data_IF_626593233777
#
_entry.id   IF_626593233777
#
_cell.length_a   1.000
_cell.length_b   1.000
_cell.length_c   1.000
_cell.angle_alpha   90.00
_cell.angle_beta   90.00
_cell.angle_gamma   90.00
#
_symmetry.space_group_name_H-M   'P 1'
#
loop_
_entity.id
_entity.type
_entity.pdbx_description
1 polymer ?
#
# COMPACT_ATOMS: atom_id res chain seq x y z
N UNK A 1 -2.89 4.83 31.27
CA UNK A 1 -3.98 5.16 30.18
C UNK A 1 -3.45 5.09 28.88
N UNK A 2 -2.92 6.35 28.71
CA UNK A 2 -2.39 6.76 27.42
C UNK A 2 -0.45 6.75 27.02
N UNK A 3 0.32 6.19 27.95
CA UNK A 3 1.04 5.57 27.49
C UNK A 3 1.73 4.07 27.78
N UNK A 4 0.60 3.44 27.59
CA UNK A 4 1.19 1.92 28.27
C UNK A 4 1.60 1.55 26.74
N UNK A 5 2.89 0.57 26.81
CA UNK A 5 3.65 0.15 25.95
C UNK A 5 2.89 -0.09 24.25
N UNK A 6 2.08 -0.87 25.04
CA UNK A 6 0.88 -1.96 24.04
C UNK A 6 0.10 -0.57 22.83
N UNK A 7 -0.07 0.19 23.42
CA UNK A 7 -0.95 0.93 22.78
C UNK A 7 -0.19 2.07 21.91
N UNK A 8 1.48 2.38 22.06
CA UNK A 8 2.94 2.89 21.41
C UNK A 8 2.79 1.75 20.09
N UNK A 9 2.80 0.30 20.50
CA UNK A 9 3.26 -0.46 19.38
C UNK A 9 1.70 -0.76 18.48
N UNK A 10 0.92 -0.90 18.83
CA UNK A 10 -0.33 -0.62 17.88
C UNK A 10 -0.09 0.65 16.87
N UNK A 11 0.48 1.92 17.50
CA UNK A 11 0.31 2.57 16.37
C UNK A 11 1.27 2.59 15.69
N UNK A 12 2.31 1.94 16.06
CA UNK A 12 3.52 1.40 15.49
C UNK A 12 3.15 0.31 14.44
N UNK A 13 2.47 -0.41 14.48
CA UNK A 13 1.80 -1.04 13.14
C UNK A 13 0.85 -0.73 12.36
N UNK A 14 0.35 0.01 12.78
CA UNK A 14 -0.93 1.14 11.83
C UNK A 14 0.30 1.80 10.90
N UNK A 15 1.27 2.58 11.55
CA UNK A 15 2.14 3.42 10.80
C UNK A 15 2.87 1.91 9.95
N UNK A 16 3.69 1.23 10.12
CA UNK A 16 4.14 0.42 9.07
C UNK A 16 3.45 -0.55 7.98
N UNK A 17 1.85 -0.81 8.88
CA UNK A 17 0.93 -1.04 7.39
C UNK A 17 0.70 -0.02 6.46
N UNK A 18 0.75 1.23 6.20
CA UNK A 18 0.85 1.86 5.47
C UNK A 18 1.95 2.30 4.36
N UNK A 19 3.48 1.78 5.10
CA UNK A 19 4.69 1.47 4.31
C UNK A 19 4.83 0.38 4.09
N UNK A 20 3.63 -0.82 4.00
CA UNK A 20 3.85 -1.87 3.50
C UNK A 20 3.61 -2.24 2.07
N UNK A 21 4.73 -3.24 1.43
CA UNK A 21 4.43 -3.27 -0.36
C UNK A 21 6.04 -2.97 -0.73
N UNK A 22 6.94 -2.43 0.26
CA UNK A 22 8.01 -2.61 0.02
C UNK A 22 8.68 -3.71 -0.72
N UNK A 23 7.90 -4.84 0.10
CA UNK A 23 8.04 -6.43 -0.22
C UNK A 23 8.26 -6.55 -2.19
N UNK A 24 7.04 -5.75 -2.72
CA UNK A 24 6.67 -6.10 -3.60
C UNK A 24 7.83 -5.62 -5.05
N UNK A 25 8.56 -4.93 -4.81
CA UNK A 25 9.88 -4.10 -5.43
C UNK A 25 10.42 -5.62 -5.34
N UNK A 26 10.71 -6.44 -4.29
CA UNK A 26 11.61 -7.73 -4.58
C UNK A 26 11.15 -8.39 -5.63
N UNK A 27 10.36 -8.72 -5.81
CA UNK A 27 9.25 -9.52 -7.21
C UNK A 27 9.77 -9.26 -8.62
N UNK A 28 9.78 -7.68 -8.30
CA UNK A 28 10.21 -7.39 -9.89
C UNK A 28 11.88 -6.90 -9.83
N UNK A 29 13.21 -6.97 -9.00
CA UNK A 29 13.66 -7.05 -8.75
C UNK A 29 14.19 -8.19 -10.51
N UNK A 30 13.61 -8.99 -10.53
CA UNK A 30 13.80 -10.02 -12.49
C UNK A 30 13.72 -9.36 -13.22
N UNK A 31 12.81 -8.33 -13.42
CA UNK A 31 12.80 -7.61 -14.41
C UNK A 31 13.27 -5.81 -14.88
N UNK A 32 13.84 -5.89 -13.38
CA UNK A 32 14.77 -4.15 -13.23
C UNK A 32 16.13 -4.89 -13.73
N UNK A 33 16.52 -3.96 -15.04
CA UNK A 33 17.59 -3.48 -15.49
C UNK A 33 18.57 -3.33 -14.41
N UNK A 34 19.76 -4.20 -14.34
CA UNK A 34 21.02 -3.71 -13.03
C UNK A 34 20.59 -3.77 -11.59
N UNK A 35 19.62 -5.01 -11.52
CA UNK A 35 18.81 -4.72 -10.10
C UNK A 35 20.31 -4.46 -8.70
N UNK A 36 21.17 -5.15 -8.65
CA UNK A 36 22.42 -5.45 -7.48
C UNK A 36 22.58 -3.34 -7.51
N UNK A 37 22.40 -2.89 -8.47
CA UNK A 37 22.50 -1.39 -7.85
C UNK A 37 21.51 -0.21 -8.37
N UNK A 38 20.79 -0.85 -9.18
CA UNK A 38 19.09 0.07 -9.02
C UNK A 38 17.76 -0.26 -8.39
N UNK A 39 17.80 -1.34 -7.39
CA UNK A 39 16.70 -1.40 -6.11
C UNK A 39 17.68 -0.94 -5.04
N UNK A 40 18.64 -1.13 -4.74
CA UNK A 40 19.17 -0.32 -3.47
C UNK A 40 18.63 1.59 -3.57
N UNK A 41 19.21 2.36 -4.75
CA UNK A 41 18.98 3.05 -5.59
C UNK A 41 17.16 3.39 -5.15
N UNK A 42 16.10 3.02 -5.64
CA UNK A 42 15.33 2.93 -5.78
C UNK A 42 14.40 2.79 -4.35
N UNK A 43 14.54 2.21 -3.48
CA UNK A 43 14.26 2.34 -1.99
C UNK A 43 14.69 3.58 -1.62
N UNK A 44 16.23 3.61 -1.40
CA UNK A 44 16.63 5.10 -0.74
C UNK A 44 15.94 6.50 -1.30
N UNK A 45 15.67 6.41 -2.81
CA UNK A 45 14.80 7.17 -3.00
C UNK A 45 13.30 7.52 -2.45
N UNK A 46 12.85 5.85 -2.56
CA UNK A 46 11.08 6.25 -2.80
C UNK A 46 10.56 6.32 -0.83
N UNK A 47 11.13 5.84 -0.11
CA UNK A 47 10.59 5.61 1.55
C UNK A 47 11.03 7.10 1.89
N UNK A 48 11.95 7.95 1.64
CA UNK A 48 11.73 9.14 2.31
C UNK A 48 10.91 10.31 0.99
N UNK A 49 10.80 9.80 0.15
CA UNK A 49 9.66 10.85 -0.52
C UNK A 49 8.63 10.05 0.07
N UNK A 50 8.25 8.96 0.18
CA UNK A 50 6.61 8.50 0.61
C UNK A 50 6.77 9.32 1.96
N UNK A 51 7.40 9.30 2.91
CA UNK A 51 7.45 9.29 4.50
C UNK A 51 7.26 11.29 4.19
N UNK A 52 7.91 11.67 3.50
CA UNK A 52 7.90 13.36 3.28
C UNK A 52 6.56 13.64 2.85
N UNK A 53 5.96 12.63 2.02
CA UNK A 53 4.63 12.80 1.12
C UNK A 53 3.01 12.30 2.62
N UNK A 54 3.36 11.60 3.21
CA UNK A 54 2.82 11.07 4.55
C UNK A 54 2.65 12.10 5.70
N UNK A 55 3.99 12.74 5.79
CA UNK A 55 3.96 13.88 6.55
C UNK A 55 3.05 14.84 6.27
N UNK A 56 3.40 15.37 5.02
CA UNK A 56 2.39 16.37 4.38
C UNK A 56 1.07 16.30 4.67
N UNK A 57 0.59 15.27 4.22
CA UNK A 57 -1.13 14.88 4.01
C UNK A 57 -1.36 14.74 5.92
N UNK A 58 -0.87 14.20 6.52
CA UNK A 58 -1.12 14.36 8.07
C UNK A 58 -1.14 15.60 8.32
N UNK A 59 -0.63 16.98 8.31
CA UNK A 59 -0.59 17.94 8.27
C UNK A 59 -1.93 18.59 7.54
N UNK A 60 -1.65 18.40 6.48
CA UNK A 60 -3.31 18.69 5.77
C UNK A 60 -4.30 18.40 6.37
N UNK A 61 -4.43 17.20 6.87
CA UNK A 61 -5.43 16.47 7.77
C UNK A 61 -5.54 17.42 9.31
N UNK A 62 -4.73 17.57 9.66
CA UNK A 62 -4.70 18.48 11.21
C UNK A 62 -4.86 20.27 10.80
N UNK A 63 -4.53 20.71 10.31
CA UNK A 63 -5.37 21.98 9.44
C UNK A 63 -6.99 22.36 8.65
N UNK A 64 -7.62 21.07 8.49
CA UNK A 64 -8.57 21.16 7.87
C UNK A 64 -9.74 20.74 8.98
N UNK A 65 -9.33 19.44 9.99
CA UNK A 65 -10.04 18.95 10.59
C UNK A 65 -10.03 19.08 11.57
N UNK A 66 -10.98 18.65 12.73
CA UNK A 66 -10.89 18.63 14.10
C UNK A 66 -10.41 16.68 14.43
N UNK A 67 -9.90 17.08 15.70
CA UNK A 67 -9.58 15.77 16.54
C UNK A 67 -10.91 15.03 16.89
N UNK A 68 -11.43 15.24 16.90
CA UNK A 68 -12.93 14.34 16.92
C UNK A 68 -13.36 13.90 15.50
N UNK A 69 -13.91 14.96 14.30
CA UNK A 69 -14.26 14.45 13.64
C UNK A 69 -12.88 13.65 13.04
N UNK A 70 -11.69 13.51 13.22
CA UNK A 70 -10.42 12.65 12.85
C UNK A 70 -11.05 11.38 12.92
N UNK A 71 -11.25 11.62 14.51
CA UNK A 71 -11.37 10.05 14.95
C UNK A 71 -12.39 9.25 14.96
N UNK A 72 -13.84 9.88 14.66
CA UNK A 72 -15.16 9.52 14.62
C UNK A 72 -15.18 9.59 12.55
N UNK A 73 -14.39 9.65 12.13
CA UNK A 73 -14.79 9.37 10.30
C UNK A 73 -13.86 8.04 10.20
N UNK A 74 -14.52 7.00 9.09
CA UNK A 74 -14.03 5.74 9.03
C UNK A 74 -13.07 5.86 7.64
N UNK A 75 -13.68 7.19 7.11
CA UNK A 75 -12.88 7.76 6.00
C UNK A 75 -12.70 9.42 5.97
N UNK A 76 -11.51 9.44 6.30
CA UNK A 76 -10.24 10.83 6.61
C UNK A 76 -10.60 11.14 5.74
N UNK A 77 -10.11 10.92 4.46
CA UNK A 77 -10.05 11.44 3.27
C UNK A 77 -10.94 11.76 2.54
N UNK A 78 -11.99 11.06 2.46
CA UNK A 78 -13.35 11.47 2.45
C UNK A 78 -14.11 12.55 2.85
N UNK A 79 -14.15 12.91 3.78
CA UNK A 79 -14.46 13.60 5.17
C UNK A 79 -13.49 15.08 4.71
N UNK A 80 -12.68 14.90 4.43
CA UNK A 80 -11.33 16.16 3.78
C UNK A 80 -11.97 16.54 2.81
N UNK A 81 -12.05 15.93 1.98
CA UNK A 81 -12.70 16.16 0.44
C UNK A 81 -14.05 17.02 0.79
N UNK A 82 -14.91 16.65 1.08
CA UNK A 82 -16.58 17.11 1.40
C UNK A 82 -16.45 18.51 2.17
N UNK A 83 -15.49 18.69 3.23
CA UNK A 83 -15.06 19.86 3.39
C UNK A 83 -14.64 20.94 2.70
N UNK A 84 -13.11 20.54 2.19
CA UNK A 84 -12.75 21.26 1.40
C UNK A 84 -13.03 21.25 -0.12
N UNK A 85 -13.68 20.34 -1.00
CA UNK A 85 -13.65 20.45 -2.41
C UNK A 85 -15.09 21.34 -3.04
N UNK A 86 -16.28 20.60 -1.69
CA UNK A 86 -17.65 21.22 -2.02
C UNK A 86 -18.15 20.39 -2.92
N UNK A 87 -18.69 21.24 -4.11
CA UNK A 87 -19.03 20.39 -5.50
C UNK A 87 -18.52 19.40 -5.94
N UNK A 88 -16.89 19.50 -5.69
CA UNK A 88 -15.81 18.57 -6.33
C UNK A 88 -15.66 17.04 -5.39
N UNK A 89 -16.34 17.25 -4.16
CA UNK A 89 -16.05 16.21 -3.12
C UNK A 89 -16.10 14.52 -3.81
N UNK A 90 -16.72 14.16 -4.59
CA UNK A 90 -16.88 13.04 -5.71
C UNK A 90 -15.42 12.70 -6.28
N UNK A 91 -14.59 13.62 -6.46
CA UNK A 91 -13.48 13.34 -6.95
C UNK A 91 -12.54 12.58 -5.83
N UNK A 92 -12.73 12.88 -4.86
CA UNK A 92 -11.84 12.52 -3.59
C UNK A 92 -11.70 10.93 -3.37
N UNK A 93 -13.29 9.90 -3.37
CA UNK A 93 -13.07 8.85 -3.35
C UNK A 93 -12.90 8.36 -4.64
N UNK A 94 -12.95 8.84 -6.09
CA UNK A 94 -13.05 8.29 -6.92
C UNK A 94 -11.68 7.46 -7.07
N UNK A 95 -10.43 9.16 -7.44
CA UNK A 95 -9.15 8.72 -6.86
C UNK A 95 -8.69 7.83 -5.89
N UNK A 96 -9.46 7.73 -4.78
CA UNK A 96 -8.90 6.89 -3.55
C UNK A 96 -9.32 5.20 -4.36
N UNK A 97 -10.54 5.17 -4.94
CA UNK A 97 -10.72 3.53 -5.22
C UNK A 97 -10.16 3.73 -6.43
N UNK A 98 -9.71 4.49 -7.21
CA UNK A 98 -8.72 3.94 -8.48
C UNK A 98 -7.61 3.87 -7.91
N UNK A 99 -6.78 4.40 -6.62
CA UNK A 99 -5.53 3.53 -6.05
C UNK A 99 -5.86 2.43 -5.09
N UNK A 100 -6.75 2.07 -4.40
CA UNK A 100 -7.22 1.14 -3.94
C UNK A 100 -7.30 -0.18 -4.81
N UNK A 101 -8.14 0.14 -5.98
CA UNK A 101 -8.09 -0.73 -7.04
C UNK A 101 -6.49 -1.49 -7.93
N UNK A 102 -5.72 -0.39 -8.09
CA UNK A 102 -4.39 -0.61 -8.66
C UNK A 102 -3.81 -0.84 -7.53
N UNK A 103 -3.63 -0.86 -6.22
CA UNK A 103 -3.03 -1.44 -5.21
C UNK A 103 -3.01 -3.04 -5.14
N UNK A 104 -4.10 -3.57 -5.28
CA UNK A 104 -5.01 -4.83 -4.99
C UNK A 104 -4.79 -5.24 -6.22
N UNK A 105 -4.65 -4.90 -7.73
CA UNK A 105 -4.32 -5.77 -8.86
C UNK A 105 -2.74 -5.83 -8.83
N UNK A 106 -1.54 -4.89 -8.56
CA UNK A 106 -0.38 -5.28 -8.03
C UNK A 106 -0.29 -6.28 -7.33
N UNK A 107 -1.27 -6.51 -5.55
CA UNK A 107 -1.12 -7.65 -4.72
C UNK A 107 -1.12 -9.23 -5.45
N UNK A 108 -2.27 -9.03 -6.73
CA UNK A 108 -2.43 -10.01 -7.01
C UNK A 108 -1.55 -10.65 -7.69
N UNK A 109 -0.73 -10.08 -8.70
CA UNK A 109 -0.21 -10.35 -9.50
C UNK A 109 1.33 -10.76 -8.69
N UNK A 110 1.65 -10.37 -7.63
CA UNK A 110 2.79 -10.60 -6.90
C UNK A 110 2.22 -12.06 -5.93
N UNK A 111 1.20 -11.84 -5.59
CA UNK A 111 0.98 -13.19 -4.96
C UNK A 111 0.79 -14.48 -5.57
N UNK A 112 0.18 -14.37 -7.10
CA UNK A 112 0.35 -15.47 -7.91
C UNK A 112 1.57 -16.01 -8.18
N UNK A 113 3.00 -15.13 -8.17
CA UNK A 113 4.62 -15.72 -8.68
C UNK A 113 5.05 -16.19 -7.61
N UNK A 114 4.37 -15.60 -6.39
CA UNK A 114 5.09 -16.30 -5.37
C UNK A 114 4.66 -17.54 -5.27
N UNK A 115 3.36 -17.89 -4.94
CA UNK A 115 2.30 -19.02 -5.01
C UNK A 115 2.71 -20.27 -6.18
N UNK A 116 3.28 -19.57 -7.40
CA UNK A 116 4.05 -20.25 -8.37
C UNK A 116 5.20 -21.01 -8.25
N UNK A 117 6.18 -20.23 -7.74
CA UNK A 117 7.59 -20.38 -7.52
C UNK A 117 7.08 -21.63 -6.12
N UNK A 118 6.32 -21.05 -5.05
CA UNK A 118 6.74 -22.08 -4.05
C UNK A 118 5.93 -23.41 -4.37
N UNK A 119 4.82 -24.00 -5.51
CA UNK A 119 4.67 -24.88 -5.50
C UNK A 119 5.36 -25.74 -6.58
N UNK A 120 6.45 -25.12 -8.07
CA UNK A 120 7.11 -25.47 -8.09
C UNK A 120 8.32 -26.39 -7.15
N UNK A 121 9.16 -25.52 -5.84
CA UNK A 121 9.62 -26.05 -5.34
C UNK A 121 9.58 -27.14 -4.08
N UNK A 122 7.86 -27.61 -4.36
CA UNK A 122 7.70 -28.40 -3.58
C UNK A 122 6.99 -28.38 -1.95
N UNK A 123 7.03 -27.13 -1.76
CA UNK A 123 5.98 -26.52 -0.59
C UNK A 123 4.61 -26.13 -0.29
N UNK A 124 3.67 -26.01 -1.74
CA UNK A 124 2.98 -26.24 -1.77
C UNK A 124 2.42 -27.25 -2.74
N UNK A 125 1.09 -27.29 -2.49
CA UNK A 125 0.06 -28.28 -3.60
C UNK A 125 0.40 -28.19 -5.09
N UNK A 126 0.96 -29.22 -6.18
CA UNK A 126 1.52 -28.49 -7.69
C UNK A 126 -0.10 -28.27 -8.25
N UNK A 127 -1.17 -28.22 -7.82
CA UNK A 127 -2.49 -27.65 -8.39
C UNK A 127 -2.55 -26.06 -8.58
N UNK A 128 -1.60 -25.43 -7.52
CA UNK A 128 -1.49 -24.07 -6.93
C UNK A 128 -0.71 -23.44 -8.25
N UNK A 129 0.34 -24.50 -8.84
CA UNK A 129 0.99 -24.05 -10.04
C UNK A 129 0.43 -23.81 -11.52
N UNK A 130 -0.72 -24.71 -11.66
CA UNK A 130 -1.68 -24.71 -12.94
C UNK A 130 -1.68 -22.97 -13.52
N UNK A 131 -1.12 -23.13 -14.66
CA UNK A 131 -1.27 -22.39 -15.57
C UNK A 131 -2.10 -22.36 -16.47
N UNK A 132 -3.69 -21.53 -17.07
CA UNK A 132 -4.29 -21.54 -17.75
C UNK A 132 -3.86 -21.68 -19.63
N UNK A 133 -3.82 -22.66 -20.07
CA UNK A 133 -3.33 -22.92 -21.37
C UNK A 133 -3.61 -21.80 -22.46
N UNK A 134 -4.92 -21.38 -22.59
CA UNK A 134 -5.33 -20.04 -23.27
C UNK A 134 -5.00 -18.66 -22.77
N UNK A 135 -4.31 -18.38 -21.32
CA UNK A 135 -4.53 -16.83 -21.05
C UNK A 135 -3.49 -17.01 -20.49
N UNK A 136 -2.38 -18.21 -20.47
CA UNK A 136 -1.01 -17.94 -19.98
C UNK A 136 -1.09 -17.32 -18.47
N UNK A 137 -2.29 -17.26 -17.76
CA UNK A 137 -2.29 -16.80 -16.39
C UNK A 137 -2.18 -17.81 -15.30
N UNK A 138 -1.14 -17.52 -13.99
CA UNK A 138 -1.54 -18.66 -13.26
C UNK A 138 -3.00 -18.54 -12.52
#
# INVERSE_FOLDING_TARGET
TRYEPGHIALSFYSGLFSYAGWNYLNFVTEELKNPFKNLPKAICISLPLVTFIYVLVNISYYVVLTKEELLSSDAVAVTFGDKLLGWMSWTMPFFVACSTFGALNGAIFASARLFFVGAREGHLPKAIALINYERYTP
#
